data_IF_501546398304
#
_entry.id   IF_501546398304
#
_cell.length_a   1.000
_cell.length_b   1.000
_cell.length_c   1.000
_cell.angle_alpha   90.00
_cell.angle_beta   90.00
_cell.angle_gamma   90.00
#
_symmetry.space_group_name_H-M   'P 1'
#
loop_
_entity.id
_entity.type
_entity.pdbx_description
1 polymer ?
#
# COMPACT_ATOMS: atom_id res chain seq x y z
N UNK A 1 -28.91 34.35 -18.78
CA UNK A 1 -28.80 34.99 -17.32
C UNK A 1 -27.65 33.66 -16.93
N UNK A 2 -26.78 34.25 -16.05
CA UNK A 2 -25.60 33.66 -15.29
C UNK A 2 -25.75 33.83 -13.77
N UNK A 3 -26.39 32.94 -12.95
CA UNK A 3 -25.81 33.45 -11.33
C UNK A 3 -24.87 33.22 -10.54
N UNK A 4 -25.23 34.27 -9.51
CA UNK A 4 -23.78 34.46 -9.06
C UNK A 4 -23.29 33.52 -7.95
N UNK A 5 -21.73 33.41 -8.05
CA UNK A 5 -21.59 32.41 -7.03
C UNK A 5 -22.01 32.23 -5.45
N UNK A 6 -22.65 33.35 -4.92
CA UNK A 6 -23.48 33.43 -3.70
C UNK A 6 -24.73 32.30 -3.59
N UNK A 7 -25.18 33.12 -5.12
CA UNK A 7 -27.32 32.60 -5.07
C UNK A 7 -26.72 30.61 -5.32
N UNK A 8 -25.69 30.38 -6.15
CA UNK A 8 -25.54 28.57 -6.32
C UNK A 8 -25.22 28.40 -4.91
N UNK A 9 -24.45 29.01 -3.61
CA UNK A 9 -24.08 28.46 -2.80
C UNK A 9 -24.81 28.38 -1.59
N UNK A 10 -25.86 29.24 -1.82
CA UNK A 10 -26.78 29.41 -1.06
C UNK A 10 -27.73 28.20 -1.54
N UNK A 11 -27.93 27.73 -2.58
CA UNK A 11 -29.05 26.93 -3.45
C UNK A 11 -28.46 25.76 -3.11
N UNK A 12 -27.18 25.24 -3.05
CA UNK A 12 -26.70 24.03 -2.99
C UNK A 12 -26.39 23.61 -1.86
N UNK A 13 -26.18 24.58 -0.56
CA UNK A 13 -25.79 24.85 0.93
C UNK A 13 -24.49 24.19 1.06
N UNK A 14 -23.51 24.81 0.15
CA UNK A 14 -21.71 24.53 -0.19
C UNK A 14 -21.34 26.01 0.45
N UNK A 15 -20.35 26.04 1.08
CA UNK A 15 -19.45 27.14 1.12
C UNK A 15 -19.16 27.60 -0.28
N UNK A 16 -19.13 29.55 -0.23
CA UNK A 16 -19.03 29.95 -1.68
C UNK A 16 -17.59 29.68 -2.09
N UNK A 17 -16.79 29.70 -1.11
CA UNK A 17 -15.35 29.11 -1.63
C UNK A 17 -15.09 27.82 -2.64
N UNK A 18 -16.12 26.28 -1.91
CA UNK A 18 -16.07 25.17 -2.68
C UNK A 18 -16.79 25.77 -3.98
N UNK A 19 -17.60 26.45 -4.26
CA UNK A 19 -18.47 26.75 -5.76
C UNK A 19 -17.63 26.94 -6.31
N UNK A 20 -16.81 28.26 -6.09
CA UNK A 20 -15.75 29.45 -6.52
C UNK A 20 -14.91 28.07 -6.78
N UNK A 21 -14.03 27.61 -6.25
CA UNK A 21 -13.07 25.94 -6.58
C UNK A 21 -13.54 25.35 -7.82
N UNK A 22 -15.00 25.08 -7.68
CA UNK A 22 -15.06 24.05 -8.45
C UNK A 22 -15.63 24.92 -9.95
N UNK A 23 -15.82 26.15 -10.12
CA UNK A 23 -16.06 26.88 -11.13
C UNK A 23 -15.04 27.25 -11.68
N UNK A 24 -14.04 27.57 -11.07
CA UNK A 24 -12.67 27.43 -11.67
C UNK A 24 -12.08 26.49 -12.38
N UNK A 25 -12.13 25.21 -11.61
CA UNK A 25 -11.52 23.82 -12.39
C UNK A 25 -12.08 23.69 -13.55
N UNK A 26 -14.19 23.83 -13.24
CA UNK A 26 -14.43 23.58 -14.45
C UNK A 26 -14.17 24.41 -15.45
N UNK A 27 -13.78 25.69 -15.40
CA UNK A 27 -13.46 26.47 -17.03
C UNK A 27 -12.05 26.53 -17.59
N UNK A 28 -11.63 26.05 -16.36
CA UNK A 28 -10.10 25.89 -16.83
C UNK A 28 -9.98 24.30 -17.42
N UNK A 29 -10.78 23.11 -16.93
CA UNK A 29 -10.66 22.16 -17.69
C UNK A 29 -11.72 21.14 -18.40
N UNK A 30 -12.81 22.18 -18.45
CA UNK A 30 -13.56 21.76 -18.92
C UNK A 30 -14.65 20.18 -18.42
N UNK A 31 -14.08 20.03 -17.01
CA UNK A 31 -14.51 18.31 -16.85
C UNK A 31 -15.22 19.00 -15.39
N UNK A 32 -16.28 18.09 -15.40
CA UNK A 32 -17.01 18.20 -13.86
C UNK A 32 -16.65 17.03 -12.77
N UNK A 33 -16.01 16.48 -13.12
CA UNK A 33 -15.22 15.31 -12.46
C UNK A 33 -13.93 16.20 -12.24
N UNK A 34 -13.19 15.84 -10.75
CA UNK A 34 -12.09 16.09 -9.96
C UNK A 34 -11.39 14.60 -9.79
N UNK A 35 -10.67 14.21 -10.87
CA UNK A 35 -9.76 12.76 -10.39
C UNK A 35 -8.36 13.43 -10.02
N UNK A 36 -7.99 13.81 -9.38
CA UNK A 36 -6.77 13.82 -8.34
C UNK A 36 -6.72 12.85 -7.79
N UNK A 37 -5.87 12.04 -8.73
CA UNK A 37 -5.04 10.64 -7.90
C UNK A 37 -4.04 11.48 -6.85
N UNK A 38 -4.61 10.85 -5.63
CA UNK A 38 -4.12 11.14 -4.50
C UNK A 38 -3.14 9.85 -4.58
N UNK A 39 -1.62 10.47 -5.07
CA UNK A 39 -1.05 9.24 -4.57
C UNK A 39 -0.52 9.38 -3.01
N UNK A 40 -0.98 8.34 -2.16
CA UNK A 40 -0.76 8.35 -0.96
C UNK A 40 1.00 8.49 -0.48
N UNK A 41 1.24 8.15 0.73
CA UNK A 41 2.61 7.99 1.05
C UNK A 41 2.90 6.76 0.58
N UNK A 42 4.59 7.62 -0.35
CA UNK A 42 5.38 6.24 -0.51
C UNK A 42 5.86 5.38 0.07
N UNK A 43 5.71 3.72 -0.05
CA UNK A 43 6.49 2.90 0.85
C UNK A 43 7.69 3.11 0.49
N UNK A 44 8.65 2.51 2.41
CA UNK A 44 9.83 2.67 2.22
C UNK A 44 10.46 1.97 1.60
N UNK A 45 10.04 0.82 1.26
CA UNK A 45 10.62 -0.48 0.51
C UNK A 45 10.32 -0.56 -0.88
N UNK A 46 11.58 0.00 -1.98
CA UNK A 46 12.26 -0.19 -3.10
C UNK A 46 12.04 -1.47 -3.85
N UNK A 47 11.72 -1.33 -5.43
CA UNK A 47 11.67 -2.92 -5.82
C UNK A 47 13.09 -3.61 -6.00
N UNK A 48 14.13 -2.93 -5.55
CA UNK A 48 15.62 -3.17 -5.27
C UNK A 48 15.41 -3.84 -4.17
N UNK A 49 14.29 -3.51 -2.84
CA UNK A 49 14.75 -3.93 -1.60
C UNK A 49 14.11 -5.28 -1.41
N UNK A 50 12.92 -5.56 -2.14
CA UNK A 50 12.17 -6.72 -2.27
C UNK A 50 12.51 -7.41 -3.00
N UNK A 51 13.82 -7.10 -4.36
CA UNK A 51 14.65 -8.02 -4.86
C UNK A 51 15.94 -9.10 -3.93
N UNK A 52 16.37 -8.09 -2.74
CA UNK A 52 17.28 -8.24 -1.68
C UNK A 52 16.68 -9.28 -0.99
N UNK A 53 15.17 -8.51 -0.24
CA UNK A 53 14.53 -9.60 0.93
C UNK A 53 14.17 -10.83 0.26
N UNK A 54 13.76 -11.28 -1.20
CA UNK A 54 13.71 -12.49 -1.76
C UNK A 54 14.83 -13.22 -2.08
N UNK A 55 15.93 -12.83 -1.72
CA UNK A 55 17.08 -13.48 -2.14
C UNK A 55 17.49 -14.37 -0.35
N UNK A 56 17.49 -13.41 0.66
CA UNK A 56 17.45 -13.47 2.18
C UNK A 56 16.62 -14.65 2.28
N UNK A 57 14.99 -14.46 1.84
CA UNK A 57 14.21 -15.73 1.90
C UNK A 57 14.85 -16.97 1.39
N UNK A 58 14.95 -17.15 0.02
CA UNK A 58 15.32 -18.14 -0.52
C UNK A 58 16.84 -18.38 -0.20
N UNK A 59 17.77 -18.13 0.36
CA UNK A 59 19.10 -18.61 1.12
C UNK A 59 18.64 -19.52 2.36
N UNK A 60 17.48 -18.97 3.53
CA UNK A 60 17.46 -19.94 4.36
C UNK A 60 15.67 -19.63 4.11
N UNK A 61 15.09 -21.14 3.61
CA UNK A 61 13.75 -21.24 3.89
C UNK A 61 12.85 -21.09 4.99
N UNK A 62 13.74 -21.52 6.01
CA UNK A 62 13.21 -22.15 7.82
C UNK A 62 13.39 -20.12 8.52
N UNK A 63 14.42 -19.79 8.09
CA UNK A 63 14.50 -18.18 8.71
C UNK A 63 13.35 -17.31 9.56
N UNK A 64 13.15 -17.32 10.69
CA UNK A 64 12.30 -16.50 11.43
C UNK A 64 12.44 -15.21 10.99
N UNK A 65 11.40 -14.82 11.22
CA UNK A 65 10.67 -13.03 10.64
C UNK A 65 12.14 -12.40 11.31
N UNK A 66 12.29 -12.05 13.05
CA UNK A 66 13.38 -11.69 13.28
C UNK A 66 14.77 -11.87 12.93
N UNK A 67 14.93 -12.72 12.42
CA UNK A 67 16.56 -13.58 11.96
C UNK A 67 16.20 -12.73 10.42
N UNK A 68 15.24 -12.82 9.78
CA UNK A 68 15.51 -12.07 8.01
C UNK A 68 15.53 -10.82 8.52
N UNK A 69 14.76 -10.05 9.11
CA UNK A 69 14.60 -8.96 9.71
C UNK A 69 16.30 -7.93 10.03
N UNK A 70 16.97 -9.10 11.03
CA UNK A 70 18.21 -8.53 11.08
C UNK A 70 19.36 -8.66 10.12
N UNK A 71 18.95 -10.02 9.23
CA UNK A 71 19.92 -10.15 7.76
C UNK A 71 19.65 -8.97 6.84
N UNK A 72 18.61 -8.53 6.39
CA UNK A 72 17.57 -7.35 5.77
C UNK A 72 18.74 -6.15 6.39
N UNK A 73 18.40 -5.77 7.64
CA UNK A 73 18.82 -4.58 8.20
C UNK A 73 20.47 -4.64 8.44
N UNK A 74 21.20 -5.58 8.68
CA UNK A 74 22.56 -5.54 8.36
C UNK A 74 23.24 -5.24 7.32
N UNK A 75 22.34 -4.79 6.01
CA UNK A 75 23.35 -4.32 4.93
C UNK A 75 22.90 -2.57 4.42
N UNK A 76 21.46 -2.16 4.94
CA UNK A 76 21.34 -0.88 4.56
C UNK A 76 21.55 0.20 5.16
N UNK A 77 22.06 1.09 4.93
CA UNK A 77 22.11 2.33 5.96
C UNK A 77 20.55 2.82 6.48
N UNK A 78 19.94 2.56 6.20
CA UNK A 78 18.13 2.64 6.36
C UNK A 78 17.34 1.21 7.27
N UNK A 79 17.01 1.09 8.62
CA UNK A 79 17.08 0.44 8.98
C UNK A 79 14.80 0.34 8.90
N UNK A 80 14.99 -0.98 8.59
CA UNK A 80 13.24 -1.16 8.09
C UNK A 80 12.44 -1.85 9.06
N UNK A 81 11.51 -1.73 9.89
CA UNK A 81 11.16 -2.56 11.02
C UNK A 81 10.43 -3.58 10.71
N UNK A 82 10.55 -5.05 11.44
CA UNK A 82 9.96 -6.32 11.77
C UNK A 82 9.10 -6.43 10.97
N UNK A 83 7.79 -5.42 11.25
CA UNK A 83 6.42 -5.39 10.96
C UNK A 83 6.13 -4.81 9.40
N UNK A 84 7.43 -4.05 8.98
CA UNK A 84 7.36 -3.46 7.55
C UNK A 84 7.45 -4.82 6.37
N UNK A 85 8.93 -5.25 7.07
CA UNK A 85 9.06 -6.44 6.38
C UNK A 85 8.10 -7.40 6.38
N UNK A 86 7.64 -7.50 7.35
CA UNK A 86 6.83 -9.22 7.04
C UNK A 86 5.44 -8.83 6.65
N UNK A 87 4.65 -7.61 5.83
CA UNK A 87 3.74 -6.58 5.44
C UNK A 87 4.63 -7.06 4.12
N UNK A 88 5.61 -7.24 3.58
CA UNK A 88 6.35 -6.93 2.23
C UNK A 88 6.66 -8.64 1.94
N UNK A 89 7.18 -9.26 3.09
CA UNK A 89 6.81 -10.37 2.33
C UNK A 89 5.12 -11.38 2.27
N UNK A 90 4.47 -10.80 2.78
CA UNK A 90 3.16 -11.06 2.51
C UNK A 90 2.81 -10.57 1.12
N UNK A 91 3.17 -9.35 1.00
CA UNK A 91 2.59 -8.30 -0.38
C UNK A 91 3.11 -9.43 -1.48
N UNK A 92 4.46 -9.70 -1.37
CA UNK A 92 5.31 -10.84 -2.41
C UNK A 92 4.31 -12.17 -2.46
N UNK A 93 3.92 -12.29 -1.67
CA UNK A 93 3.19 -14.38 -1.70
C UNK A 93 3.96 -15.04 -0.94
N UNK A 94 5.02 -14.49 0.06
CA UNK A 94 5.61 -15.60 0.64
C UNK A 94 4.47 -16.24 1.70
N UNK A 95 4.74 -17.64 2.39
CA UNK A 95 3.83 -17.78 3.46
C UNK A 95 4.66 -18.60 4.37
N UNK A 96 4.05 -18.94 5.55
CA UNK A 96 4.87 -19.91 6.44
C UNK A 96 4.78 -21.12 6.02
N UNK A 97 5.79 -21.97 5.84
CA UNK A 97 5.45 -23.42 5.75
C UNK A 97 4.58 -23.89 6.56
N UNK A 98 3.76 -24.53 7.00
CA UNK A 98 3.18 -25.74 7.46
C UNK A 98 3.11 -27.38 6.89
N UNK A 99 3.51 -28.07 7.97
CA UNK A 99 3.11 -29.35 8.03
C UNK A 99 1.50 -29.70 6.90
N UNK A 100 1.32 -30.01 5.77
CA UNK A 100 -0.04 -30.39 5.43
C UNK A 100 -0.40 -31.98 6.46
N UNK A 101 -2.03 -31.24 6.93
CA UNK A 101 -2.18 -32.22 8.39
C UNK A 101 -2.75 -33.69 6.71
N UNK A 102 -1.68 -34.49 6.97
CA UNK A 102 -1.69 -36.14 6.38
C UNK A 102 -2.66 -37.13 7.20
N UNK A 103 -3.39 -37.76 7.17
CA UNK A 103 -4.23 -38.38 7.76
C UNK A 103 -3.12 -39.72 8.09
N UNK A 104 -3.00 -40.52 9.46
CA UNK A 104 -2.45 -41.01 9.75
C UNK A 104 -3.14 -42.39 9.14
N UNK A 105 -2.36 -43.23 8.03
CA UNK A 105 -2.87 -44.51 7.73
C UNK A 105 -2.10 -45.44 8.58
N UNK A 106 -3.02 -45.83 9.38
CA UNK A 106 -3.32 -47.49 10.28
C UNK A 106 -2.96 -48.51 9.27
N UNK A 107 -1.92 -48.90 9.34
CA UNK A 107 -1.96 -50.11 8.08
C UNK A 107 -2.90 -51.20 8.47
N UNK A 108 -4.18 -51.71 8.31
CA UNK A 108 -4.84 -53.07 8.90
C UNK A 108 -3.84 -54.19 8.40
N UNK A 109 -3.97 -54.79 9.34
CA UNK A 109 -3.47 -56.40 9.77
C UNK A 109 -4.60 -57.10 9.10
#
# INVERSE_FOLDING_TARGET
MGHSISEVAMKFGFPRTTISRVYREYRESGKTSNLRHRCGRKKIMQERDQRRLTRIIKRDRCATLPQISADFNAGPSTSVSVRTIQRNIIDMGFQSRGPTRVPLMTAGY
#
